data_IF_848242335184
#
_entry.id   IF_848242335184
#
_cell.length_a   1.000
_cell.length_b   1.000
_cell.length_c   1.000
_cell.angle_alpha   90.00
_cell.angle_beta   90.00
_cell.angle_gamma   90.00
#
_symmetry.space_group_name_H-M   'P 1'
#
loop_
_entity.id
_entity.type
_entity.pdbx_description
1 polymer ?
#
# COMPACT_ATOMS: atom_id res chain seq x y z
N UNK A 1 3.30 30.35 8.12
CA UNK A 1 2.57 29.13 7.57
C UNK A 1 1.43 28.56 8.18
N UNK A 2 0.39 28.10 8.01
CA UNK A 2 -0.54 27.68 7.80
C UNK A 2 -0.58 26.20 8.59
N UNK A 3 -1.19 25.55 9.30
CA UNK A 3 -0.66 24.31 9.73
C UNK A 3 -1.35 23.15 8.79
N UNK A 4 -1.00 22.00 7.74
CA UNK A 4 -1.86 21.32 6.71
C UNK A 4 -2.79 20.87 8.14
N UNK A 5 -3.73 20.41 6.91
CA UNK A 5 -5.05 20.16 7.64
C UNK A 5 -4.62 18.54 7.44
N UNK A 6 -4.88 17.64 8.77
CA UNK A 6 -4.64 16.14 8.68
C UNK A 6 -5.48 15.70 8.62
N UNK A 7 -5.80 14.26 8.19
CA UNK A 7 -6.90 13.68 7.66
C UNK A 7 -6.75 12.57 9.57
N UNK A 8 -7.91 12.94 9.72
CA UNK A 8 -7.73 12.19 10.93
C UNK A 8 -8.26 10.44 10.86
N UNK A 9 -7.90 9.55 11.60
CA UNK A 9 -8.80 8.34 11.58
C UNK A 9 -10.14 7.89 11.12
N UNK A 10 -11.08 8.24 11.64
CA UNK A 10 -12.45 8.08 10.96
C UNK A 10 -12.60 8.64 9.51
N UNK A 11 -12.35 9.62 9.06
CA UNK A 11 -12.11 9.95 7.93
C UNK A 11 -11.52 9.26 6.85
N UNK A 12 -10.28 8.55 7.01
CA UNK A 12 -9.54 7.71 6.28
C UNK A 12 -10.26 6.28 6.36
N UNK A 13 -10.70 5.64 7.37
CA UNK A 13 -11.50 4.70 7.11
C UNK A 13 -12.80 4.89 6.46
N UNK A 14 -13.74 6.08 6.48
CA UNK A 14 -14.84 6.49 5.99
C UNK A 14 -14.41 6.67 4.05
N UNK A 15 -12.91 6.98 4.05
CA UNK A 15 -12.39 6.88 2.58
C UNK A 15 -12.51 5.88 2.06
N UNK A 16 -12.59 4.68 2.60
CA UNK A 16 -12.05 3.28 2.21
C UNK A 16 -10.86 2.91 2.68
N UNK A 17 -9.82 3.58 3.25
CA UNK A 17 -9.38 3.17 4.32
C UNK A 17 -8.97 1.92 4.70
N UNK A 18 -8.01 0.56 5.03
CA UNK A 18 -7.99 -0.71 5.22
C UNK A 18 -8.40 -1.04 4.59
N UNK A 19 -9.21 -1.01 3.50
CA UNK A 19 -10.00 -1.79 2.61
C UNK A 19 -9.30 -3.11 2.18
N UNK A 20 -8.43 -2.43 1.37
CA UNK A 20 -7.26 -4.01 0.89
C UNK A 20 -6.80 -4.59 2.38
N UNK A 21 -6.26 -4.08 3.12
CA UNK A 21 -5.85 -5.14 4.69
C UNK A 21 -6.55 -5.84 5.24
N UNK A 22 -8.11 -5.79 5.41
CA UNK A 22 -9.19 -6.37 5.44
C UNK A 22 -9.27 -7.12 4.77
N UNK A 23 -9.68 -7.18 2.88
CA UNK A 23 -9.33 -8.24 2.07
C UNK A 23 -8.02 -9.67 2.20
N UNK A 24 -7.08 -8.62 2.36
CA UNK A 24 -5.92 -9.74 2.55
C UNK A 24 -5.77 -10.68 4.00
N UNK A 25 -6.16 -9.82 5.12
CA UNK A 25 -6.48 -10.74 6.32
C UNK A 25 -7.59 -11.81 6.30
N UNK A 26 -8.76 -11.40 5.24
CA UNK A 26 -9.77 -12.50 5.18
C UNK A 26 -9.62 -13.05 4.28
N UNK A 27 -7.85 -13.44 3.15
CA UNK A 27 -7.61 -14.01 2.87
C UNK A 27 -8.37 -14.22 1.09
N UNK A 28 -8.96 -12.92 1.32
CA UNK A 28 -9.31 -12.89 -0.43
C UNK A 28 -8.73 -12.21 -1.94
N UNK A 29 -7.50 -12.04 -0.90
CA UNK A 29 -6.12 -11.98 -1.69
C UNK A 29 -4.85 -12.14 -1.46
N UNK A 30 -4.43 -13.51 -2.11
CA UNK A 30 -3.14 -14.25 -1.85
C UNK A 30 -2.05 -13.99 -1.64
N UNK A 31 -1.19 -13.96 -0.79
CA UNK A 31 0.02 -13.65 -1.20
C UNK A 31 0.74 -13.70 -2.46
N UNK A 32 0.95 -15.08 -3.01
CA UNK A 32 1.21 -14.80 -4.56
C UNK A 32 0.33 -13.51 -5.62
N UNK A 33 -0.76 -13.72 -5.41
CA UNK A 33 -1.11 -11.96 -5.89
C UNK A 33 -0.50 -10.69 -5.79
N UNK A 34 0.04 -10.76 -4.41
CA UNK A 34 -0.07 -9.24 -4.01
C UNK A 34 1.90 -9.00 -4.75
N UNK A 35 2.23 -10.69 -4.52
CA UNK A 35 3.83 -10.22 -5.01
C UNK A 35 3.66 -10.20 -6.21
N UNK A 36 2.92 -10.84 -7.38
CA UNK A 36 2.85 -10.61 -8.72
C UNK A 36 2.62 -8.73 -9.08
N UNK A 37 1.28 -8.50 -8.41
CA UNK A 37 0.98 -7.39 -8.58
C UNK A 37 1.97 -6.07 -8.06
N UNK A 38 2.75 -6.63 -7.34
CA UNK A 38 3.77 -5.22 -6.89
C UNK A 38 4.64 -5.13 -7.76
N UNK A 39 5.44 -6.75 -8.45
CA UNK A 39 6.21 -6.78 -9.26
C UNK A 39 5.24 -6.14 -10.86
N UNK A 40 4.62 -6.11 -11.45
CA UNK A 40 4.03 -5.65 -12.32
C UNK A 40 3.73 -4.12 -12.50
N UNK A 41 3.75 -3.85 -11.06
CA UNK A 41 3.64 -2.41 -10.64
C UNK A 41 5.21 -1.62 -11.34
N UNK A 42 5.90 -2.47 -11.52
CA UNK A 42 7.02 -2.08 -11.24
C UNK A 42 7.57 -0.79 -10.48
N UNK A 43 7.44 -0.64 -8.85
CA UNK A 43 7.21 -0.48 -7.86
C UNK A 43 8.82 -0.43 -7.62
N UNK A 44 9.74 1.01 -7.34
CA UNK A 44 10.64 1.04 -6.55
C UNK A 44 11.04 2.07 -5.97
N UNK A 45 12.37 1.90 -5.01
CA UNK A 45 12.53 2.25 -3.49
C UNK A 45 12.59 3.70 -3.63
N UNK A 46 11.78 4.21 -2.98
CA UNK A 46 11.15 5.97 -2.85
C UNK A 46 12.84 6.46 -2.06
N UNK A 47 13.81 5.31 -1.78
CA UNK A 47 15.21 6.06 -0.41
C UNK A 47 16.39 6.52 -1.40
N UNK A 48 16.25 6.68 -3.06
CA UNK A 48 17.11 7.35 -4.28
C UNK A 48 17.64 6.07 -4.67
N UNK A 49 18.20 4.96 -4.57
CA UNK A 49 18.37 4.13 -5.09
C UNK A 49 17.66 3.70 -6.26
N UNK A 50 16.25 3.38 -6.31
CA UNK A 50 15.37 2.90 -6.71
C UNK A 50 15.13 1.40 -7.46
N UNK A 51 15.99 0.72 -6.07
CA UNK A 51 15.35 -1.04 -6.32
C UNK A 51 14.39 -1.22 -6.22
N UNK A 52 13.81 -2.39 -7.49
CA UNK A 52 12.87 -2.85 -7.44
C UNK A 52 12.00 -3.80 -5.93
N UNK A 53 11.42 -2.72 -5.92
CA UNK A 53 10.22 -3.45 -4.35
C UNK A 53 10.09 -4.37 -4.02
N UNK A 54 9.06 -5.38 -5.52
CA UNK A 54 9.35 -7.00 -5.67
C UNK A 54 9.75 -8.08 -5.84
N UNK A 55 11.02 -7.73 -6.30
CA UNK A 55 12.46 -8.28 -5.54
C UNK A 55 12.81 -8.42 -4.63
N UNK A 56 12.62 -7.42 -3.34
CA UNK A 56 13.27 -7.66 -2.56
C UNK A 56 12.74 -8.55 -1.16
N UNK A 57 11.36 -8.83 -1.55
CA UNK A 57 10.36 -9.88 -0.65
C UNK A 57 9.84 -11.33 -1.35
#
# INVERSE_FOLDING_TARGET
AATPAFQDFDAYVAAGGYATLKALRAGEISRDAVQEAVQAAGLRGMGGAGFPAGRKW
#
